data_IF_657678398378
#
_entry.id   IF_657678398378
#
_cell.length_a   1.000
_cell.length_b   1.000
_cell.length_c   1.000
_cell.angle_alpha   90.00
_cell.angle_beta   90.00
_cell.angle_gamma   90.00
#
_symmetry.space_group_name_H-M   'P 1'
#
loop_
_entity.id
_entity.type
_entity.pdbx_description
1 polymer ?
#
# COMPACT_ATOMS: atom_id res chain seq x y z
N UNK A 1 -32.10 86.06 10.93
CA UNK A 1 -30.61 85.28 11.74
C UNK A 1 -30.75 83.83 11.01
N UNK A 2 -30.06 84.46 9.82
CA UNK A 2 -29.62 82.54 8.98
C UNK A 2 -28.43 82.27 9.82
N UNK A 3 -28.50 81.06 10.01
CA UNK A 3 -27.61 79.83 10.12
C UNK A 3 -27.52 79.14 9.04
N UNK A 4 -26.03 79.63 8.98
CA UNK A 4 -25.16 79.29 7.96
C UNK A 4 -24.46 77.81 8.31
N UNK A 5 -25.08 77.19 7.85
CA UNK A 5 -24.86 75.52 8.34
C UNK A 5 -23.44 75.50 6.96
N UNK A 6 -22.55 75.39 7.85
CA UNK A 6 -20.79 74.63 7.53
C UNK A 6 -21.06 73.67 6.86
N UNK A 7 -21.15 73.17 5.72
CA UNK A 7 -20.90 72.23 4.77
C UNK A 7 -19.69 71.55 5.00
N UNK A 8 -19.54 70.62 5.58
CA UNK A 8 -18.08 69.65 5.08
C UNK A 8 -17.62 69.80 4.49
N UNK A 9 -16.04 70.21 4.06
CA UNK A 9 -15.65 70.13 2.58
C UNK A 9 -15.52 68.92 1.98
N UNK A 10 -16.34 68.50 0.74
CA UNK A 10 -16.22 67.58 0.06
C UNK A 10 -15.18 66.45 0.17
N UNK A 11 -13.90 67.25 -0.08
CA UNK A 11 -12.53 66.28 0.45
C UNK A 11 -12.30 65.77 1.56
N UNK A 12 -13.10 65.83 2.81
CA UNK A 12 -12.74 65.59 4.15
C UNK A 12 -13.82 63.87 4.09
N UNK A 13 -14.83 63.84 3.42
CA UNK A 13 -15.17 62.92 2.82
C UNK A 13 -15.04 61.81 2.02
N UNK A 14 -13.73 61.84 1.02
CA UNK A 14 -13.34 61.16 0.15
C UNK A 14 -12.44 60.40 0.82
N UNK A 15 -11.66 61.73 2.39
CA UNK A 15 -10.43 60.72 3.04
C UNK A 15 -11.51 59.81 3.87
N UNK A 16 -12.10 59.62 4.39
CA UNK A 16 -12.82 58.87 5.40
C UNK A 16 -13.18 57.68 4.52
N UNK A 17 -13.51 57.55 3.56
CA UNK A 17 -13.60 56.48 3.04
C UNK A 17 -12.38 56.04 1.95
N UNK A 18 -11.08 56.22 2.01
CA UNK A 18 -9.92 56.22 1.33
C UNK A 18 -9.36 55.22 2.84
N UNK A 19 -9.30 55.78 4.11
CA UNK A 19 -8.88 55.03 5.32
C UNK A 19 -10.09 53.51 5.76
N UNK A 20 -10.87 53.77 5.74
CA UNK A 20 -11.87 52.80 5.28
C UNK A 20 -11.15 51.16 4.55
N UNK A 21 -10.78 51.56 3.78
CA UNK A 21 -10.24 50.38 2.38
C UNK A 21 -9.08 50.17 2.41
N UNK A 22 -8.40 51.23 3.73
CA UNK A 22 -6.88 50.76 3.79
C UNK A 22 -6.51 48.85 3.78
N UNK A 23 -7.53 48.78 5.14
CA UNK A 23 -6.97 47.82 6.16
C UNK A 23 -7.24 46.18 4.27
N UNK A 24 -8.12 46.56 3.70
CA UNK A 24 -8.61 45.19 2.90
C UNK A 24 -7.69 45.17 1.60
N UNK A 25 -7.02 46.11 0.87
CA UNK A 25 -5.81 47.06 0.20
C UNK A 25 -4.46 46.27 0.66
N UNK A 26 -4.26 46.67 1.74
CA UNK A 26 -2.95 46.27 2.56
C UNK A 26 -3.31 44.05 2.64
N UNK A 27 -4.47 44.08 3.00
CA UNK A 27 -4.63 41.99 2.77
C UNK A 27 -4.29 41.81 1.46
N UNK A 28 -4.73 42.03 0.48
CA UNK A 28 -4.89 41.62 -0.98
C UNK A 28 -3.37 41.89 -1.61
N UNK A 29 -2.38 42.77 -0.92
CA UNK A 29 -0.95 43.16 -1.46
C UNK A 29 0.19 42.20 -0.71
N UNK A 30 -0.29 41.92 0.85
CA UNK A 30 0.52 41.00 1.38
C UNK A 30 0.29 39.29 0.80
N UNK A 31 -1.40 39.27 0.23
CA UNK A 31 -1.74 37.79 0.13
C UNK A 31 -0.71 37.56 -1.72
N UNK A 32 -0.76 38.44 -2.82
CA UNK A 32 -0.14 38.59 -3.83
C UNK A 32 1.40 38.51 -3.41
N UNK A 33 2.26 39.26 -2.68
CA UNK A 33 3.15 38.86 -2.19
C UNK A 33 3.59 37.44 -1.62
N UNK A 34 3.18 37.03 -0.98
CA UNK A 34 3.24 35.43 0.03
C UNK A 34 2.95 34.73 -1.15
N UNK A 35 1.53 34.84 -2.28
CA UNK A 35 1.76 33.53 -3.33
C UNK A 35 2.49 33.95 -4.02
N UNK A 36 3.21 35.03 -4.63
CA UNK A 36 4.27 34.88 -5.36
C UNK A 36 5.54 34.64 -4.89
N UNK A 37 5.95 34.70 -3.90
CA UNK A 37 7.39 33.99 -2.81
C UNK A 37 7.02 32.33 -2.75
N UNK A 38 5.58 31.64 -2.69
CA UNK A 38 5.59 30.72 -2.75
C UNK A 38 5.75 30.26 -4.20
N UNK A 39 5.25 30.71 -5.39
CA UNK A 39 5.53 30.35 -6.81
C UNK A 39 6.89 30.20 -6.61
N UNK A 40 7.53 31.54 -6.84
CA UNK A 40 9.38 31.20 -6.80
C UNK A 40 9.68 29.91 -6.15
N UNK A 41 9.11 29.62 -5.14
CA UNK A 41 9.41 28.42 -3.97
C UNK A 41 8.90 27.06 -4.87
N UNK A 42 8.66 26.84 -5.75
CA UNK A 42 8.29 25.76 -6.80
C UNK A 42 6.67 25.21 -6.46
N UNK A 43 5.90 26.11 -5.97
CA UNK A 43 4.49 25.63 -5.48
C UNK A 43 3.84 25.52 -6.85
N UNK A 44 2.98 24.67 -7.27
CA UNK A 44 2.37 24.30 -8.44
C UNK A 44 0.74 25.66 -8.41
N UNK A 45 0.51 25.42 -7.14
CA UNK A 45 -1.02 26.39 -6.71
C UNK A 45 -0.67 27.66 -6.73
N UNK A 46 0.79 28.11 -6.20
CA UNK A 46 1.10 29.76 -6.06
C UNK A 46 0.49 30.66 -7.22
N UNK A 47 0.48 30.14 -8.15
CA UNK A 47 0.31 30.47 -9.53
C UNK A 47 -1.08 30.93 -9.80
N UNK A 48 -1.70 29.97 -9.54
CA UNK A 48 -3.21 30.35 -9.67
C UNK A 48 -3.48 31.61 -8.15
N UNK A 49 -2.64 31.21 -7.73
CA UNK A 49 -3.23 32.08 -6.48
C UNK A 49 -2.67 33.93 -6.64
N UNK A 50 -1.49 33.13 -6.98
CA UNK A 50 -0.99 35.07 -7.85
C UNK A 50 -1.92 35.59 -9.01
N UNK A 51 -2.65 34.99 -9.79
CA UNK A 51 -3.46 35.67 -10.58
C UNK A 51 -4.67 36.10 -10.17
N UNK A 52 -5.24 35.15 -8.91
CA UNK A 52 -6.36 35.52 -8.35
C UNK A 52 -6.29 36.64 -7.65
N UNK A 53 -5.21 37.17 -7.01
CA UNK A 53 -4.81 38.52 -6.12
C UNK A 53 -4.57 39.78 -6.94
N UNK A 54 -3.91 38.56 -8.57
CA UNK A 54 -3.66 40.11 -8.83
C UNK A 54 -5.08 40.62 -9.99
N UNK A 55 -5.86 40.09 -10.08
CA UNK A 55 -7.21 39.91 -10.93
C UNK A 55 -7.73 41.86 -10.27
N UNK A 56 -8.16 41.82 -8.82
CA UNK A 56 -8.71 43.25 -8.12
C UNK A 56 -7.90 43.88 -8.66
N UNK A 57 -6.18 44.11 -8.46
CA UNK A 57 -5.96 45.11 -8.71
C UNK A 57 -6.03 45.85 -10.07
N UNK A 58 -5.98 45.16 -11.44
CA UNK A 58 -6.35 45.63 -12.65
C UNK A 58 -7.92 46.66 -12.59
N UNK A 59 -8.43 46.60 -11.36
CA UNK A 59 -10.23 47.28 -11.04
C UNK A 59 -9.70 48.73 -10.60
N UNK A 60 -8.37 48.84 -10.00
CA UNK A 60 -8.13 50.37 -9.73
C UNK A 60 -7.75 51.18 -10.32
N UNK A 61 -7.11 50.92 -11.67
CA UNK A 61 -6.99 51.78 -12.36
C UNK A 61 -8.50 52.10 -13.42
N UNK A 62 -9.47 51.21 -13.23
CA UNK A 62 -10.53 51.59 -13.87
C UNK A 62 -11.11 52.39 -12.94
N UNK A 63 -11.38 52.34 -11.71
CA UNK A 63 -11.80 53.27 -10.76
C UNK A 63 -11.46 54.59 -10.68
N UNK A 64 -10.13 54.87 -10.73
CA UNK A 64 -9.39 56.06 -10.84
C UNK A 64 -9.87 57.07 -12.56
N UNK A 65 -9.74 55.82 -13.28
CA UNK A 65 -10.28 56.47 -14.64
C UNK A 65 -11.57 56.97 -14.50
N UNK A 66 -12.49 56.36 -14.05
CA UNK A 66 -13.74 57.00 -13.81
C UNK A 66 -13.62 57.74 -12.97
N UNK A 67 -13.17 57.92 -12.13
CA UNK A 67 -13.35 59.58 -11.24
C UNK A 67 -12.61 60.38 -11.69
N UNK A 68 -11.81 60.69 -12.45
CA UNK A 68 -11.52 61.55 -13.31
C UNK A 68 -12.47 62.18 -14.03
N UNK A 69 -13.24 61.44 -14.69
CA UNK A 69 -14.82 62.13 -15.98
C UNK A 69 -15.60 62.31 -14.64
N UNK A 70 -15.75 63.56 -14.23
CA UNK A 70 -16.83 64.10 -13.30
C UNK A 70 -18.39 63.88 -13.94
N UNK A 71 -18.37 64.11 -15.14
CA UNK A 71 -19.84 63.99 -15.82
C UNK A 71 -20.12 62.78 -16.20
N UNK A 72 -20.82 61.66 -15.24
CA UNK A 72 -21.03 60.55 -15.16
C UNK A 72 -22.45 60.41 -15.52
N UNK A 73 -22.83 60.11 -16.57
CA UNK A 73 -24.42 59.44 -16.71
C UNK A 73 -24.31 57.75 -16.20
N UNK A 74 -25.10 57.18 -15.56
CA UNK A 74 -25.94 56.46 -14.60
C UNK A 74 -25.13 54.80 -15.74
N UNK A 75 -25.33 54.90 -16.97
CA UNK A 75 -24.72 54.28 -17.99
C UNK A 75 -23.34 53.66 -18.08
N UNK A 76 -22.24 54.71 -17.73
CA UNK A 76 -20.95 54.52 -17.36
C UNK A 76 -20.74 54.32 -16.22
N UNK A 77 -21.57 54.52 -15.20
CA UNK A 77 -21.10 54.12 -13.54
C UNK A 77 -21.52 52.76 -13.60
N UNK A 78 -23.06 52.23 -14.65
CA UNK A 78 -23.55 50.38 -14.62
C UNK A 78 -21.81 50.03 -15.02
N UNK A 79 -21.52 50.01 -16.13
CA UNK A 79 -20.15 49.71 -17.08
C UNK A 79 -19.10 49.39 -16.28
N UNK A 80 -18.59 50.41 -15.65
CA UNK A 80 -17.42 50.17 -14.73
C UNK A 80 -18.07 49.10 -13.34
N UNK A 81 -18.71 48.90 -12.72
CA UNK A 81 -19.02 48.51 -11.71
C UNK A 81 -19.35 47.08 -12.18
N UNK A 82 -19.90 46.36 -13.28
CA UNK A 82 -19.92 45.59 -14.11
C UNK A 82 -18.42 44.87 -14.65
N UNK A 83 -17.84 45.39 -14.88
CA UNK A 83 -16.28 45.56 -14.86
C UNK A 83 -15.64 44.66 -13.96
N UNK A 84 -15.88 45.79 -13.25
CA UNK A 84 -14.57 45.15 -11.57
C UNK A 84 -15.94 44.02 -10.82
N UNK A 85 -17.02 43.86 -10.58
CA UNK A 85 -17.83 42.42 -10.63
C UNK A 85 -16.95 41.37 -11.43
N UNK A 86 -16.50 41.57 -12.71
CA UNK A 86 -16.57 40.38 -13.69
C UNK A 86 -14.75 40.08 -12.96
N UNK A 87 -13.93 41.04 -12.92
CA UNK A 87 -12.80 40.39 -12.45
C UNK A 87 -12.47 40.28 -10.67
N UNK A 88 -13.55 40.51 -9.92
CA UNK A 88 -13.39 40.00 -8.72
C UNK A 88 -14.48 38.27 -8.63
N UNK A 89 -15.49 38.36 -9.65
CA UNK A 89 -15.92 36.42 -10.35
C UNK A 89 -14.35 35.68 -10.48
N UNK A 90 -13.45 36.38 -11.91
CA UNK A 90 -12.58 35.50 -11.73
C UNK A 90 -11.61 35.44 -11.12
N UNK A 91 -11.38 35.95 -9.76
CA UNK A 91 -10.67 35.90 -8.78
C UNK A 91 -11.03 34.70 -8.22
N UNK A 92 -12.56 34.62 -7.75
CA UNK A 92 -12.94 33.53 -6.83
C UNK A 92 -12.97 32.15 -7.45
N UNK A 93 -13.15 32.67 -8.82
CA UNK A 93 -13.16 31.05 -9.98
C UNK A 93 -11.63 30.51 -9.83
N UNK A 94 -10.75 31.46 -10.18
CA UNK A 94 -9.00 31.19 -10.19
C UNK A 94 -9.29 30.67 -8.44
N UNK A 95 -9.10 31.46 -7.60
CA UNK A 95 -8.90 30.79 -6.13
C UNK A 95 -9.56 29.38 -5.92
N UNK A 96 -10.66 29.43 -6.16
CA UNK A 96 -11.66 27.60 -6.21
C UNK A 96 -11.12 26.35 -6.94
N UNK A 97 -10.75 26.97 -8.00
CA UNK A 97 -9.52 26.18 -9.20
C UNK A 97 -8.02 25.72 -8.30
N UNK A 98 -7.51 26.58 -8.09
CA UNK A 98 -6.31 26.18 -7.50
C UNK A 98 -6.73 25.37 -5.94
N UNK A 99 -7.55 25.69 -5.05
CA UNK A 99 -7.92 24.87 -3.96
C UNK A 99 -8.61 23.82 -4.51
N UNK A 100 -9.26 23.73 -5.70
CA UNK A 100 -9.55 22.06 -5.90
C UNK A 100 -8.50 21.62 -6.30
N UNK A 101 -7.25 21.62 -6.91
CA UNK A 101 -6.46 21.29 -7.62
C UNK A 101 -5.49 20.64 -6.10
N UNK A 102 -5.15 21.72 -5.64
CA UNK A 102 -4.89 20.84 -3.82
C UNK A 102 -5.19 20.04 -3.51
N UNK A 103 -6.77 20.10 -3.59
CA UNK A 103 -7.42 18.97 -2.42
C UNK A 103 -7.59 17.46 -3.33
N UNK A 104 -7.13 17.61 -4.36
CA UNK A 104 -7.32 16.49 -6.03
C UNK A 104 -5.99 16.13 -5.75
N UNK A 105 -4.96 16.77 -5.43
CA UNK A 105 -3.80 16.10 -5.33
C UNK A 105 -2.99 15.46 -3.55
N UNK A 106 -3.60 15.65 -2.59
CA UNK A 106 -3.59 15.77 -1.64
C UNK A 106 -4.56 14.40 -1.24
N UNK A 107 -5.89 14.09 -1.86
CA UNK A 107 -6.19 12.84 -2.16
C UNK A 107 -5.33 11.60 -3.06
N UNK A 108 -4.84 12.24 -4.24
CA UNK A 108 -3.92 11.21 -4.94
C UNK A 108 -2.72 11.08 -3.95
N UNK A 109 -2.48 11.88 -3.29
CA UNK A 109 -1.06 11.09 -2.33
C UNK A 109 -1.50 10.38 -1.09
N UNK A 110 -2.32 10.65 -0.80
CA UNK A 110 -3.00 9.82 0.34
C UNK A 110 -3.51 8.71 -0.03
N UNK A 111 -4.09 8.73 -1.45
CA UNK A 111 -4.25 6.96 -1.78
C UNK A 111 -2.85 6.45 -2.50
N UNK A 112 -2.18 7.19 -2.74
CA UNK A 112 -0.49 6.16 -2.69
C UNK A 112 -0.09 5.86 -2.16
N UNK A 113 -0.13 6.33 -0.57
CA UNK A 113 0.53 5.96 0.93
C UNK A 113 -0.59 4.65 1.07
N UNK A 114 -1.77 4.96 0.92
CA UNK A 114 -2.72 3.78 1.40
C UNK A 114 -1.90 2.24 0.90
N UNK A 115 -2.12 2.43 -0.75
CA UNK A 115 -1.58 1.32 -1.55
C UNK A 115 -0.27 1.07 -1.15
N UNK A 116 1.05 2.06 -0.81
CA UNK A 116 2.22 1.44 -0.07
C UNK A 116 2.23 0.99 0.90
N UNK A 117 1.64 1.40 1.84
CA UNK A 117 1.32 0.73 3.02
C UNK A 117 0.29 -0.64 2.82
N UNK A 118 -0.41 -1.21 2.35
CA UNK A 118 -1.38 -1.92 1.87
C UNK A 118 -0.24 -3.12 1.56
N UNK A 119 0.84 -2.84 0.56
CA UNK A 119 1.66 -3.21 0.09
C UNK A 119 2.80 -3.74 1.11
N UNK A 120 2.94 -3.06 1.68
CA UNK A 120 4.21 -3.63 2.93
C UNK A 120 3.43 -4.77 4.01
N UNK A 121 1.90 -4.39 4.45
CA UNK A 121 1.68 -5.64 5.27
C UNK A 121 1.41 -6.51 4.44
N UNK A 122 1.06 -6.52 3.26
CA UNK A 122 0.96 -8.38 2.27
C UNK A 122 2.02 -9.12 2.40
N UNK A 123 3.04 -8.36 2.60
CA UNK A 123 4.58 -8.98 2.72
C UNK A 123 4.85 -9.65 4.17
N UNK A 124 3.97 -9.48 5.10
CA UNK A 124 3.82 -10.07 6.63
C UNK A 124 2.38 -11.01 6.49
N UNK A 125 1.86 -10.53 5.81
CA UNK A 125 0.12 -11.55 6.14
C UNK A 125 0.08 -12.21 4.76
N UNK A 126 -0.37 -12.64 4.52
CA UNK A 126 -0.58 -13.44 3.27
C UNK A 126 -2.51 -13.09 3.06
N UNK A 127 -2.74 -12.77 1.44
CA UNK A 127 -3.63 -11.82 1.23
C UNK A 127 -4.45 -13.72 0.84
N UNK A 128 -4.32 -14.65 0.86
CA UNK A 128 -4.91 -15.70 1.12
C UNK A 128 -5.19 -15.88 2.76
N UNK A 129 -4.86 -15.74 3.71
CA UNK A 129 -5.73 -15.69 4.37
C UNK A 129 -6.69 -15.04 4.92
N UNK A 130 -6.85 -13.66 4.22
CA UNK A 130 -7.85 -12.86 4.57
C UNK A 130 -8.97 -12.87 3.55
N UNK A 131 -8.67 -13.59 2.43
CA UNK A 131 -9.46 -14.56 1.38
C UNK A 131 -10.44 -15.26 1.70
N UNK A 132 -9.47 -16.49 2.83
CA UNK A 132 -10.10 -17.44 3.51
C UNK A 132 -11.24 -17.16 4.63
N UNK A 133 -10.77 -16.36 5.36
CA UNK A 133 -11.32 -15.52 6.16
C UNK A 133 -12.93 -14.65 5.77
N UNK A 134 -12.85 -14.28 4.65
CA UNK A 134 -14.03 -13.85 4.03
C UNK A 134 -13.88 -11.96 4.37
N UNK A 135 -12.31 -11.77 4.53
CA UNK A 135 -12.27 -10.26 5.00
C UNK A 135 -11.53 -9.60 3.78
N UNK A 136 -11.94 -8.14 3.67
CA UNK A 136 -11.55 -7.75 2.06
C UNK A 136 -10.15 -6.72 2.89
N UNK A 137 -9.98 -6.51 3.98
CA UNK A 137 -8.99 -5.74 4.63
C UNK A 137 -8.55 -5.86 6.02
N UNK A 138 -7.14 -5.99 5.82
CA UNK A 138 -6.48 -6.57 7.15
C UNK A 138 -7.24 -5.89 8.53
N UNK A 139 -7.74 -4.27 7.98
CA UNK A 139 -8.58 -3.60 8.96
C UNK A 139 -10.41 -4.04 9.54
N UNK A 140 -10.20 -5.49 9.02
CA UNK A 140 -11.80 -6.69 9.51
C UNK A 140 -11.17 -7.56 9.72
N UNK A 141 -10.17 -7.36 9.87
CA UNK A 141 -9.98 -8.71 10.90
C UNK A 141 -9.95 -8.50 12.31
N UNK A 142 -10.31 -9.84 13.14
CA UNK A 142 -10.69 -9.59 14.37
C UNK A 142 -9.90 -10.68 15.34
N UNK A 143 -9.55 -10.64 16.96
CA UNK A 143 -9.09 -11.27 17.59
C UNK A 143 -10.04 -12.47 17.55
N UNK A 144 -10.22 -13.78 17.53
CA UNK A 144 -10.72 -15.20 17.59
C UNK A 144 -11.03 -15.43 16.11
N UNK A 145 -11.54 -14.33 14.94
CA UNK A 145 -11.71 -14.35 13.56
C UNK A 145 -11.29 -16.19 13.12
N UNK A 146 -12.22 -16.62 12.69
CA UNK A 146 -11.55 -18.43 12.49
C UNK A 146 -12.73 -19.37 11.39
N UNK A 147 -12.29 -19.78 10.89
CA UNK A 147 -12.74 -20.58 9.26
C UNK A 147 -12.90 -22.33 9.31
N UNK A 148 -13.13 -22.89 9.01
CA UNK A 148 -12.70 -24.30 9.04
C UNK A 148 -12.94 -24.65 7.61
N UNK A 149 -11.49 -24.99 7.11
CA UNK A 149 -11.48 -25.46 5.60
C UNK A 149 -10.76 -26.67 5.46
N UNK A 150 -10.58 -27.50 4.40
CA UNK A 150 -10.41 -28.64 3.61
C UNK A 150 -9.37 -28.28 3.37
N UNK A 151 -7.75 -28.32 3.44
CA UNK A 151 -6.69 -28.28 2.66
C UNK A 151 -5.51 -29.09 2.87
N UNK A 152 -5.05 -28.97 1.74
CA UNK A 152 -3.40 -29.59 1.89
C UNK A 152 -1.97 -29.03 2.21
N UNK A 153 -1.38 -29.37 3.44
CA UNK A 153 -0.15 -29.22 3.95
C UNK A 153 0.66 -29.50 3.92
N UNK A 154 1.73 -28.72 3.31
CA UNK A 154 2.94 -28.98 3.03
C UNK A 154 4.15 -28.40 3.88
N UNK A 155 4.99 -29.11 4.62
CA UNK A 155 5.94 -28.87 5.90
C UNK A 155 7.30 -29.31 4.51
N UNK A 156 8.17 -28.55 4.66
CA UNK A 156 9.57 -28.74 4.36
C UNK A 156 10.51 -28.45 4.84
N UNK A 157 11.71 -29.21 4.85
CA UNK A 157 12.60 -28.37 6.07
C UNK A 157 14.59 -29.08 5.28
N UNK A 158 15.16 -28.37 5.35
CA UNK A 158 16.71 -28.69 4.63
C UNK A 158 17.86 -29.69 5.45
N UNK A 159 18.24 -30.72 4.76
CA UNK A 159 18.56 -31.78 5.88
C UNK A 159 19.57 -31.34 6.21
N UNK A 160 20.18 -31.31 7.42
CA UNK A 160 21.72 -31.05 8.08
C UNK A 160 21.76 -29.82 8.31
N UNK A 161 20.56 -28.73 8.36
CA UNK A 161 20.78 -27.14 8.30
C UNK A 161 21.68 -26.76 9.27
N UNK A 162 21.38 -27.15 10.86
CA UNK A 162 22.38 -26.90 11.93
C UNK A 162 24.08 -27.19 11.36
N UNK A 163 24.35 -27.89 10.11
CA UNK A 163 25.67 -28.31 9.96
C UNK A 163 26.68 -27.30 9.24
N UNK A 164 25.45 -27.25 7.99
CA UNK A 164 25.32 -25.67 7.06
C UNK A 164 25.89 -24.56 7.71
N UNK A 165 24.90 -24.29 8.83
CA UNK A 165 24.90 -22.61 9.46
C UNK A 165 25.83 -22.31 10.15
N UNK A 166 26.58 -23.54 10.67
CA UNK A 166 27.98 -23.66 11.83
C UNK A 166 29.12 -23.05 11.09
N UNK A 167 29.02 -23.10 9.39
CA UNK A 167 30.08 -22.80 9.00
C UNK A 167 30.47 -21.50 8.24
N UNK A 168 28.94 -20.73 8.44
CA UNK A 168 28.78 -19.27 8.20
C UNK A 168 28.64 -18.70 9.33
N UNK A 169 28.71 -17.08 8.85
CA UNK A 169 28.96 -16.17 9.60
C UNK A 169 27.17 -15.67 9.67
N UNK A 170 26.66 -15.18 10.49
CA UNK A 170 25.10 -14.76 11.13
C UNK A 170 24.27 -13.89 9.30
N UNK A 171 25.36 -13.52 8.94
CA UNK A 171 25.24 -12.50 8.03
C UNK A 171 25.07 -13.51 6.39
N UNK A 172 26.50 -14.58 6.11
CA UNK A 172 26.08 -15.46 5.26
C UNK A 172 25.31 -16.29 5.34
N UNK A 173 24.41 -16.64 6.29
CA UNK A 173 23.36 -17.80 7.11
C UNK A 173 22.13 -17.12 6.64
N UNK A 174 21.34 -15.70 6.72
CA UNK A 174 20.29 -14.88 6.21
C UNK A 174 20.56 -14.86 4.77
N UNK A 175 21.79 -14.88 4.32
CA UNK A 175 21.89 -14.27 2.54
C UNK A 175 21.65 -15.95 1.73
N UNK A 176 21.93 -16.72 2.74
CA UNK A 176 21.74 -18.53 2.12
C UNK A 176 20.44 -18.94 2.51
N UNK A 177 19.76 -18.69 3.36
CA UNK A 177 18.77 -18.72 3.70
C UNK A 177 17.47 -17.67 2.65
N UNK A 178 17.29 -16.61 2.58
CA UNK A 178 16.54 -15.68 1.20
C UNK A 178 16.96 -16.24 0.03
N UNK A 179 18.64 -16.45 -0.59
CA UNK A 179 18.20 -16.89 -1.23
C UNK A 179 17.66 -18.64 -1.47
N UNK A 180 18.03 -19.41 -0.83
CA UNK A 180 16.99 -20.57 -0.60
C UNK A 180 15.61 -20.17 -1.06
N UNK A 181 15.05 -19.27 -0.05
CA UNK A 181 13.51 -18.97 -0.16
C UNK A 181 12.85 -18.28 -1.53
N UNK A 182 13.61 -17.36 -2.11
CA UNK A 182 13.35 -16.92 -3.06
C UNK A 182 13.29 -17.74 -4.42
N UNK A 183 14.09 -18.99 -4.12
CA UNK A 183 13.72 -20.06 -5.53
C UNK A 183 12.49 -20.68 -4.78
N UNK A 184 12.41 -21.57 -3.72
CA UNK A 184 11.52 -22.39 -3.28
C UNK A 184 10.07 -21.49 -3.45
N UNK A 185 9.67 -20.74 -2.66
CA UNK A 185 8.60 -19.42 -2.52
C UNK A 185 7.48 -19.56 -3.87
N UNK A 186 8.08 -19.52 -5.42
CA UNK A 186 7.77 -19.30 -6.69
C UNK A 186 6.77 -20.63 -6.88
N UNK A 187 7.61 -21.37 -6.49
CA UNK A 187 7.04 -22.72 -7.00
C UNK A 187 6.14 -23.05 -6.38
N UNK A 188 6.18 -23.23 -5.33
CA UNK A 188 4.86 -23.33 -4.12
C UNK A 188 3.86 -22.10 -4.52
N UNK A 189 3.95 -20.75 -5.12
CA UNK A 189 2.89 -20.40 -5.89
C UNK A 189 2.38 -20.59 -6.85
N UNK A 190 3.24 -21.13 -8.25
CA UNK A 190 3.08 -21.19 -9.50
C UNK A 190 2.36 -22.93 -9.22
N UNK A 191 2.08 -23.25 -8.38
CA UNK A 191 1.21 -24.60 -7.94
C UNK A 191 0.30 -24.26 -6.77
N UNK A 192 0.13 -23.18 -7.37
CA UNK A 192 -1.94 -22.47 -6.58
C UNK A 192 -1.66 -22.48 -4.76
N UNK A 193 -0.27 -22.82 -4.35
CA UNK A 193 -0.18 -22.94 -2.76
C UNK A 193 0.34 -21.05 -2.21
N UNK A 194 0.57 -20.96 -1.10
CA UNK A 194 0.76 -20.00 -0.27
C UNK A 194 1.94 -20.43 0.90
N UNK A 195 2.30 -19.52 1.25
CA UNK A 195 3.11 -19.67 2.59
C UNK A 195 2.39 -19.06 3.09
N UNK A 196 2.55 -20.00 4.81
CA UNK A 196 1.72 -19.15 5.91
C UNK A 196 2.50 -18.89 6.54
N UNK A 197 3.96 -19.23 7.03
CA UNK A 197 4.98 -19.10 7.62
C UNK A 197 6.50 -19.67 7.02
N UNK A 198 7.85 -19.05 7.19
CA UNK A 198 9.06 -19.83 7.88
C UNK A 198 9.55 -20.19 8.74
N UNK A 199 9.65 -21.46 9.40
CA UNK A 199 10.42 -21.64 10.15
C UNK A 199 11.77 -22.36 10.32
N UNK A 200 12.74 -20.80 10.43
CA UNK A 200 13.78 -20.98 10.12
C UNK A 200 14.35 -21.55 9.21
N UNK A 201 15.15 -22.63 8.40
CA UNK A 201 14.89 -23.18 7.42
C UNK A 201 14.13 -23.58 6.47
N UNK A 202 12.72 -24.21 7.98
CA UNK A 202 11.64 -24.60 6.90
C UNK A 202 10.20 -24.07 6.39
N UNK A 203 9.87 -24.73 5.63
CA UNK A 203 8.67 -23.64 4.56
C UNK A 203 7.36 -25.07 5.45
N UNK A 204 6.20 -23.55 5.66
CA UNK A 204 5.32 -24.09 5.91
C UNK A 204 4.09 -23.36 5.19
N UNK A 205 3.46 -24.69 4.13
CA UNK A 205 2.48 -23.80 2.69
C UNK A 205 1.28 -25.07 2.55
N UNK A 206 0.17 -24.09 2.47
CA UNK A 206 -1.20 -24.38 2.27
C UNK A 206 -1.40 -24.57 0.96
N UNK A 207 -1.98 -25.32 0.50
CA UNK A 207 -3.08 -25.18 -0.77
C UNK A 207 -4.62 -25.91 -0.48
N UNK A 208 -5.08 -24.63 -0.71
CA UNK A 208 -6.77 -25.06 -0.43
C UNK A 208 -7.38 -25.71 -2.08
N UNK A 209 -7.20 -25.60 -3.00
CA UNK A 209 -7.54 -25.84 -4.28
C UNK A 209 -7.62 -27.76 -4.43
N UNK A 210 -6.67 -28.34 -4.54
CA UNK A 210 -6.15 -29.78 -4.80
C UNK A 210 -5.18 -30.06 -3.89
N UNK A 211 -5.28 -31.18 -3.81
CA UNK A 211 -4.12 -32.29 -3.03
C UNK A 211 -2.79 -32.47 -4.14
N UNK A 212 -2.88 -32.52 -5.34
CA UNK A 212 -2.05 -32.50 -6.52
C UNK A 212 -1.18 -31.44 -6.50
N UNK A 213 -1.75 -29.83 -6.43
CA UNK A 213 -1.02 -29.11 -6.38
C UNK A 213 0.06 -29.54 -5.54
N UNK A 214 -0.27 -29.46 -4.64
CA UNK A 214 0.87 -29.93 -3.31
C UNK A 214 1.76 -30.85 -4.11
N UNK A 215 1.83 -31.61 -4.08
CA UNK A 215 2.46 -33.08 -4.59
C UNK A 215 3.25 -32.50 -5.83
N UNK A 216 2.68 -31.46 -6.86
CA UNK A 216 3.06 -31.63 -7.70
C UNK A 216 4.49 -30.21 -7.32
N UNK A 217 4.01 -29.15 -6.49
CA UNK A 217 5.04 -28.51 -5.96
C UNK A 217 6.25 -29.09 -5.07
N UNK A 218 5.85 -30.32 -4.29
CA UNK A 218 7.05 -30.70 -3.69
C UNK A 218 7.74 -31.55 -5.07
N UNK A 219 7.30 -31.88 -6.09
CA UNK A 219 8.07 -32.48 -6.79
C UNK A 219 9.10 -31.87 -7.43
N UNK A 220 8.55 -30.53 -7.85
CA UNK A 220 8.96 -29.32 -8.92
C UNK A 220 9.97 -29.01 -7.76
N UNK A 221 9.86 -28.42 -6.73
CA UNK A 221 11.04 -27.97 -5.25
C UNK A 221 12.20 -29.04 -5.28
N UNK A 222 12.10 -30.23 -5.31
CA UNK A 222 12.95 -31.53 -5.40
C UNK A 222 13.83 -31.45 -6.68
N UNK A 223 13.36 -31.20 -7.70
CA UNK A 223 14.17 -30.97 -9.14
C UNK A 223 14.51 -29.96 -9.43
N UNK A 224 14.08 -28.77 -8.71
CA UNK A 224 14.65 -27.22 -8.76
C UNK A 224 16.34 -27.60 -8.06
N UNK A 225 16.32 -28.63 -6.78
CA UNK A 225 17.25 -28.57 -5.98
C UNK A 225 18.22 -29.53 -6.43
N UNK A 226 17.63 -30.54 -7.51
CA UNK A 226 18.92 -31.65 -8.47
C UNK A 226 19.65 -30.53 -9.38
N UNK A 227 19.29 -30.04 -9.84
CA UNK A 227 20.14 -29.12 -11.18
C UNK A 227 20.91 -28.19 -10.33
N UNK A 228 20.00 -27.13 -9.16
CA UNK A 228 20.92 -26.50 -8.39
C UNK A 228 22.47 -27.50 -7.79
N UNK A 229 22.09 -28.14 -7.09
CA UNK A 229 23.23 -29.50 -6.92
C UNK A 229 24.06 -29.65 -7.59
N UNK A 230 23.66 -29.94 -9.08
CA UNK A 230 24.69 -30.61 -10.17
C UNK A 230 25.50 -29.08 -10.62
N UNK A 231 24.97 -27.83 -10.62
CA UNK A 231 25.86 -26.39 -10.60
C UNK A 231 26.60 -25.97 -8.95
N UNK A 232 26.26 -26.99 -7.83
CA UNK A 232 26.70 -26.37 -7.00
C UNK A 232 28.32 -26.33 -7.15
N UNK A 233 28.75 -27.58 -7.66
CA UNK A 233 30.21 -27.74 -7.62
C UNK A 233 31.03 -26.65 -8.10
N UNK A 234 31.17 -26.34 -9.16
CA UNK A 234 31.35 -25.64 -10.08
C UNK A 234 31.30 -23.94 -9.28
N UNK A 235 30.65 -23.56 -8.80
CA UNK A 235 30.38 -22.28 -7.68
C UNK A 235 30.42 -22.39 -6.50
N UNK A 236 31.05 -23.46 -5.92
CA UNK A 236 31.47 -23.53 -4.40
C UNK A 236 30.07 -23.48 -3.60
N UNK A 237 29.27 -23.65 -3.90
CA UNK A 237 28.13 -23.36 -2.81
C UNK A 237 27.62 -24.66 -2.10
N UNK A 238 26.83 -24.79 -0.71
CA UNK A 238 26.57 -25.74 -0.09
C UNK A 238 25.34 -26.71 -1.12
N UNK A 239 25.58 -27.85 -0.83
CA UNK A 239 24.64 -28.43 -1.58
C UNK A 239 23.44 -28.29 -0.52
N UNK A 240 22.22 -28.38 -1.11
CA UNK A 240 20.87 -28.30 -0.13
C UNK A 240 20.19 -29.44 -1.12
N UNK A 241 19.72 -29.95 0.35
CA UNK A 241 18.24 -31.19 0.11
C UNK A 241 17.22 -31.09 1.06
N UNK A 242 16.25 -31.14 0.86
CA UNK A 242 15.02 -30.77 1.92
C UNK A 242 14.46 -32.18 1.85
N UNK A 243 14.02 -32.56 2.96
CA UNK A 243 12.58 -33.58 3.26
C UNK A 243 11.51 -32.78 3.32
N UNK A 244 10.56 -33.45 2.62
CA UNK A 244 8.78 -32.74 2.50
C UNK A 244 7.64 -33.71 2.77
N UNK A 245 7.04 -33.28 3.86
CA UNK A 245 5.93 -34.13 4.24
C UNK A 245 4.87 -32.82 4.00
N UNK A 246 3.64 -34.02 3.65
CA UNK A 246 2.52 -33.29 2.58
C UNK A 246 1.15 -34.38 4.09
N UNK A 247 0.21 -33.45 4.06
CA UNK A 247 -1.28 -34.22 4.84
C UNK A 247 -2.34 -33.15 4.52
N UNK A 248 -2.94 -33.92 4.01
CA UNK A 248 -4.77 -33.43 3.60
C UNK A 248 -5.92 -33.83 4.70
N UNK A 249 -6.60 -32.60 5.51
CA UNK A 249 -7.41 -32.37 6.46
C UNK A 249 -7.72 -31.40 6.53
N UNK A 250 -9.22 -31.45 7.44
CA UNK A 250 -9.98 -30.40 8.18
C UNK A 250 -8.58 -29.65 9.20
N UNK A 251 -8.83 -28.15 8.99
CA UNK A 251 -7.83 -27.24 9.95
C UNK A 251 -8.72 -25.99 10.17
N UNK A 252 -8.75 -25.56 11.43
CA UNK A 252 -9.08 -24.45 11.64
C UNK A 252 -7.98 -23.70 11.01
N UNK A 253 -8.14 -22.35 10.25
CA UNK A 253 -7.49 -21.31 10.14
C UNK A 253 -8.51 -20.23 10.83
N UNK A 254 -7.09 -19.25 11.58
CA UNK A 254 -8.18 -17.95 12.04
C UNK A 254 -6.51 -17.17 12.36
N UNK A 255 -7.25 -16.00 13.52
CA UNK A 255 -6.07 -15.29 14.19
C UNK A 255 -6.21 -15.47 15.48
N UNK A 256 -4.75 -15.56 16.04
CA UNK A 256 -4.42 -15.98 17.44
C UNK A 256 -3.27 -14.71 17.49
N UNK A 257 -3.79 -14.64 19.03
CA UNK A 257 -2.43 -13.79 19.74
C UNK A 257 -3.64 -13.00 21.34
N UNK A 258 -2.90 -11.39 20.89
CA UNK A 258 -3.12 -10.73 22.10
C UNK A 258 -3.88 -9.32 21.22
N UNK A 259 -4.48 -8.63 21.98
CA UNK A 259 -4.94 -7.13 21.41
C UNK A 259 -3.92 -6.34 20.52
N UNK A 260 -2.32 -6.23 20.98
CA UNK A 260 -1.09 -5.57 20.38
C UNK A 260 -0.58 -6.36 19.26
N UNK A 261 -0.72 -8.02 19.25
CA UNK A 261 -0.12 -8.86 18.71
C UNK A 261 -0.94 -9.79 18.56
N UNK A 262 -1.69 -9.75 17.37
CA UNK A 262 -2.04 -10.94 16.32
C UNK A 262 -1.73 -11.56 15.27
N UNK A 263 -1.14 -12.94 15.13
CA UNK A 263 -0.76 -13.77 14.10
C UNK A 263 -1.63 -14.54 13.39
N UNK A 264 -1.82 -14.63 11.82
CA UNK A 264 -2.40 -15.73 11.61
C UNK A 264 -1.71 -17.01 11.68
N UNK A 265 -2.74 -18.03 11.96
CA UNK A 265 -2.17 -19.53 12.12
C UNK A 265 -3.57 -20.34 11.84
N UNK A 266 -2.44 -21.79 11.62
CA UNK A 266 -3.77 -22.69 11.22
C UNK A 266 -3.69 -23.64 12.22
N UNK A 267 -4.60 -24.28 12.82
CA UNK A 267 -4.73 -25.48 14.06
C UNK A 267 -5.31 -26.75 13.44
N UNK A 268 -4.34 -27.78 13.67
CA UNK A 268 -5.18 -29.20 13.19
C UNK A 268 -4.32 -29.89 13.58
N UNK A 269 -4.31 -31.14 14.07
CA UNK A 269 -4.18 -32.68 14.08
C UNK A 269 -3.44 -32.53 12.63
N UNK A 270 -4.48 -32.28 11.47
CA UNK A 270 -3.56 -32.69 10.26
C UNK A 270 -2.29 -31.72 10.10
N UNK A 271 -1.97 -30.45 10.42
CA UNK A 271 -0.53 -30.09 10.18
C UNK A 271 0.57 -30.59 11.11
N UNK A 272 0.21 -31.45 12.87
CA UNK A 272 1.11 -31.89 13.25
C UNK A 272 1.44 -33.26 12.51
N UNK A 273 0.65 -33.83 11.79
CA UNK A 273 1.15 -35.30 10.75
C UNK A 273 1.37 -35.16 10.00
N UNK A 274 1.72 -33.38 9.38
CA UNK A 274 2.54 -33.10 7.67
C UNK A 274 3.51 -32.92 8.77
N UNK A 275 4.37 -32.35 9.31
CA UNK A 275 5.30 -31.97 9.93
C UNK A 275 5.67 -33.54 10.58
N UNK A 276 4.96 -34.26 11.19
CA UNK A 276 5.73 -35.39 11.28
C UNK A 276 5.83 -36.71 9.99
N UNK A 277 5.57 -36.05 9.17
CA UNK A 277 5.89 -37.07 7.85
C UNK A 277 6.88 -36.40 7.35
N UNK A 278 7.55 -35.16 7.63
CA UNK A 278 8.75 -34.25 6.90
C UNK A 278 9.30 -34.65 7.92
N UNK A 279 9.70 -34.96 9.09
CA UNK A 279 10.43 -35.70 9.41
C UNK A 279 10.86 -36.93 9.73
N UNK A 280 10.16 -37.90 8.99
CA UNK A 280 10.18 -39.25 8.88
C UNK A 280 11.04 -39.01 7.25
N UNK A 281 10.70 -38.23 6.31
CA UNK A 281 11.78 -38.30 4.71
C UNK A 281 12.97 -38.59 5.73
N UNK A 282 13.99 -38.36 6.92
CA UNK A 282 15.14 -38.77 6.90
C UNK A 282 15.15 -40.25 7.41
N UNK A 283 14.20 -40.71 8.48
CA UNK A 283 14.38 -42.12 8.44
C UNK A 283 14.05 -43.20 7.12
N UNK A 284 13.32 -42.59 6.58
CA UNK A 284 12.82 -43.70 5.19
C UNK A 284 13.82 -43.19 4.01
N UNK A 285 14.73 -42.48 4.34
CA UNK A 285 15.60 -41.75 3.24
C UNK A 285 14.58 -41.04 1.65
N UNK A 286 13.60 -40.79 2.31
CA UNK A 286 12.65 -40.65 0.98
C UNK A 286 12.67 -38.82 1.07
N UNK A 287 12.43 -38.07 0.03
CA UNK A 287 12.54 -36.92 -0.45
C UNK A 287 11.28 -35.84 -0.07
N UNK A 288 10.27 -37.60 -0.34
CA UNK A 288 8.84 -36.27 0.05
C UNK A 288 8.14 -37.80 0.80
N UNK A 289 7.33 -37.50 1.65
CA UNK A 289 6.40 -38.40 2.22
C UNK A 289 4.76 -37.90 2.21
N UNK A 290 3.57 -38.63 1.74
CA UNK A 290 2.56 -37.97 2.00
C UNK A 290 1.50 -39.03 2.59
N UNK A 291 0.95 -38.35 3.45
CA UNK A 291 -0.36 -39.07 4.21
C UNK A 291 -1.11 -40.24 3.16
N UNK A 292 -2.31 -41.31 3.83
CA UNK A 292 -2.72 -41.83 3.14
C UNK A 292 -4.14 -40.96 2.28
N UNK A 293 -4.28 -40.04 3.40
CA UNK A 293 -5.12 -39.33 3.21
C UNK A 293 -5.00 -37.85 2.10
N UNK A 294 -4.35 -37.74 2.18
CA UNK A 294 -3.45 -37.00 0.93
C UNK A 294 -3.14 -38.04 -0.30
N UNK A 295 -2.99 -39.18 -0.19
CA UNK A 295 -2.90 -40.36 -1.21
C UNK A 295 -4.11 -40.41 -1.96
N UNK A 296 -5.32 -40.40 -0.68
CA UNK A 296 -7.11 -40.69 -1.61
C UNK A 296 -7.65 -39.37 -2.47
N UNK A 297 -6.71 -38.37 -1.70
CA UNK A 297 -7.06 -37.26 -2.45
C UNK A 297 -6.42 -35.95 -3.49
N UNK A 298 -5.71 -36.98 -4.43
CA UNK A 298 -5.32 -36.93 -5.59
C UNK A 298 -5.38 -37.56 -6.63
N UNK A 299 -4.70 -37.24 -7.86
CA UNK A 299 -4.97 -38.16 -9.62
C UNK A 299 -3.98 -39.63 -9.12
N UNK A 300 -3.86 -40.28 -9.06
CA UNK A 300 -2.96 -40.59 -8.77
C UNK A 300 -1.92 -42.01 -10.20
N UNK A 301 -3.07 -41.37 -11.42
CA UNK A 301 -2.02 -41.88 -12.26
C UNK A 301 -1.31 -41.07 -12.74
N UNK A 302 -1.17 -38.92 -12.11
CA UNK A 302 0.04 -38.67 -12.83
C UNK A 302 1.15 -38.21 -11.87
N UNK A 303 1.27 -39.33 -10.63
CA UNK A 303 1.81 -39.60 -9.58
C UNK A 303 2.35 -41.02 -9.77
N UNK A 304 4.15 -40.99 -9.69
CA UNK A 304 4.37 -42.43 -9.38
C UNK A 304 4.71 -42.44 -7.55
N UNK A 305 3.71 -43.35 -7.20
CA UNK A 305 3.51 -43.33 -5.78
C UNK A 305 3.79 -44.75 -5.42
N UNK A 306 5.20 -44.75 -4.11
CA UNK A 306 5.31 -45.93 -3.40
C UNK A 306 5.01 -46.50 -2.37
N UNK A 307 4.03 -47.05 -1.72
CA UNK A 307 3.46 -47.73 -0.19
C UNK A 307 5.24 -47.38 0.59
N UNK A 308 5.27 -46.99 1.48
CA UNK A 308 6.23 -46.89 2.78
C UNK A 308 6.18 -47.45 4.14
N UNK A 309 4.93 -47.31 4.59
CA UNK A 309 4.30 -47.92 6.14
C UNK A 309 3.41 -47.48 6.75
N UNK A 310 2.33 -47.98 7.33
CA UNK A 310 1.08 -47.60 7.66
C UNK A 310 1.35 -47.27 9.36
#
# INVERSE_FOLDING_TARGET
KSEHGIRDPLWSRGLGDVYKRQPFIILLLTSAVVSFHLWKKGSKYAKYLCISFALPFLSAPISGIAYLFYDFNWITWLIINSAVGILFLGMFITFGFAVAQQLNDMKLLALQQQVKLTEAYQRFVPSELLKNLGKNSILDVSLGDQVNVKMSILFSDIRSFTSISEKMTPKENFSFLNSYLNQMSPIIRENKGYIDKFMGDGVMALFKNSANDAVKAAIEMQKYLIQYNASSFKNKTPKINIGIGINTGEMMLGTLGETNRMEGSVISDAVNLASRLEGLTKNYKAGIIISEETYKNINKDLFAIRFIDC
#
